data_IF_549904784245
#
_entry.id   IF_549904784245
#
_cell.length_a   1.000
_cell.length_b   1.000
_cell.length_c   1.000
_cell.angle_alpha   90.00
_cell.angle_beta   90.00
_cell.angle_gamma   90.00
#
_symmetry.space_group_name_H-M   'P 1'
#
loop_
_entity.id
_entity.type
_entity.pdbx_description
1 polymer ?
#
# COMPACT_ATOMS: atom_id res chain seq x y z
N UNK A 1 -15.22 17.39 -38.23
CA UNK A 1 -14.40 16.28 -38.55
C UNK A 1 -14.48 16.39 -36.51
N UNK A 2 -14.43 14.81 -36.42
CA UNK A 2 -14.51 15.09 -34.61
C UNK A 2 -13.26 14.70 -34.24
N UNK A 3 -12.03 14.99 -33.77
CA UNK A 3 -10.78 14.90 -33.76
C UNK A 3 -10.10 14.99 -31.91
N UNK A 4 -11.37 15.42 -31.48
CA UNK A 4 -11.44 15.94 -29.99
C UNK A 4 -12.09 14.61 -28.96
N UNK A 5 -12.94 13.57 -29.33
CA UNK A 5 -13.00 12.24 -28.73
C UNK A 5 -12.39 11.67 -28.16
N UNK A 6 -11.15 11.11 -29.30
CA UNK A 6 -10.26 10.02 -29.20
C UNK A 6 -9.18 10.15 -28.17
N UNK A 7 -8.89 11.53 -28.08
CA UNK A 7 -7.66 12.36 -26.71
C UNK A 7 -8.23 12.06 -25.32
N UNK A 8 -9.79 12.20 -25.59
CA UNK A 8 -10.28 11.93 -23.61
C UNK A 8 -10.43 10.49 -23.58
N UNK A 9 -10.83 9.89 -24.44
CA UNK A 9 -11.05 8.18 -24.01
C UNK A 9 -9.27 7.35 -23.75
N UNK A 10 -8.36 8.21 -24.73
CA UNK A 10 -7.10 7.75 -23.83
C UNK A 10 -6.43 8.17 -22.80
N UNK A 11 -6.99 9.43 -22.41
CA UNK A 11 -6.68 10.03 -21.19
C UNK A 11 -7.45 8.72 -19.67
N UNK A 12 -9.02 8.75 -20.14
CA UNK A 12 -9.17 8.02 -18.90
C UNK A 12 -8.51 6.48 -18.77
N UNK A 13 -8.12 5.84 -20.41
CA UNK A 13 -7.83 4.61 -20.42
C UNK A 13 -6.94 4.20 -19.69
N UNK A 14 -5.54 5.80 -19.80
CA UNK A 14 -4.69 5.47 -19.47
C UNK A 14 -4.35 5.76 -17.53
N UNK A 15 -5.57 6.66 -17.14
CA UNK A 15 -5.26 6.63 -16.02
C UNK A 15 -6.05 5.73 -15.30
N UNK A 16 -6.76 4.77 -15.57
CA UNK A 16 -7.42 3.53 -15.20
C UNK A 16 -6.75 2.56 -15.13
N UNK A 17 -5.65 2.30 -16.19
CA UNK A 17 -4.65 1.27 -15.77
C UNK A 17 -3.60 2.12 -14.82
N UNK A 18 -3.25 2.85 -14.84
CA UNK A 18 -2.35 3.53 -13.56
C UNK A 18 -2.48 3.28 -12.21
N UNK A 19 -4.10 3.58 -12.06
CA UNK A 19 -4.95 3.25 -10.56
C UNK A 19 -4.80 1.85 -10.66
N UNK A 20 -4.94 0.91 -11.45
CA UNK A 20 -4.73 -1.03 -11.32
C UNK A 20 -3.51 -1.09 -10.98
N UNK A 21 -2.66 -0.34 -11.97
CA UNK A 21 -0.85 -1.04 -11.83
C UNK A 21 -0.66 0.15 -10.22
N UNK A 22 -0.63 0.99 -9.38
CA UNK A 22 -1.08 1.34 -8.14
C UNK A 22 -1.34 0.54 -7.17
N UNK A 23 -2.45 -0.07 -7.48
CA UNK A 23 -3.59 -0.82 -7.06
C UNK A 23 -2.47 -2.67 -6.58
N UNK A 24 -2.09 -2.79 -7.53
CA UNK A 24 -1.46 -4.21 -7.76
C UNK A 24 -0.05 -4.45 -6.64
N UNK A 25 0.54 -2.62 -7.07
CA UNK A 25 1.70 -2.85 -6.08
C UNK A 25 1.37 -2.65 -4.96
N UNK A 26 0.42 -1.76 -4.28
CA UNK A 26 -0.04 -1.48 -2.95
C UNK A 26 -0.67 -3.14 -1.84
N UNK A 27 -1.20 -4.02 -3.06
CA UNK A 27 -1.42 -5.02 -2.65
C UNK A 27 -0.25 -5.93 -1.99
N UNK A 28 0.59 -5.97 -3.11
CA UNK A 28 1.79 -6.71 -2.72
C UNK A 28 2.12 -6.65 -1.53
N UNK A 29 2.58 -4.76 -1.21
CA UNK A 29 3.30 -4.47 -0.36
C UNK A 29 2.68 -4.54 0.84
N UNK A 30 1.33 -4.58 0.94
CA UNK A 30 0.13 -4.71 2.08
C UNK A 30 0.53 -5.99 2.94
N UNK A 31 0.90 -7.21 1.73
CA UNK A 31 0.99 -8.36 2.11
C UNK A 31 2.80 -8.80 2.88
N UNK A 32 3.43 -7.77 2.21
CA UNK A 32 5.10 -7.80 2.53
C UNK A 32 5.07 -7.18 4.16
N UNK A 33 4.16 -5.96 4.34
CA UNK A 33 4.52 -5.16 5.75
C UNK A 33 3.50 -6.32 6.65
N UNK A 34 2.52 -7.27 5.89
CA UNK A 34 2.05 -8.42 7.26
C UNK A 34 3.32 -9.32 7.58
N UNK A 35 4.02 -9.75 6.39
CA UNK A 35 4.97 -10.66 7.22
C UNK A 35 6.04 -9.83 7.89
N UNK A 36 6.86 -8.45 7.00
CA UNK A 36 7.72 -7.66 8.53
C UNK A 36 6.98 -7.51 10.06
N UNK A 37 5.62 -7.31 9.75
CA UNK A 37 5.44 -7.34 11.45
C UNK A 37 4.86 -8.52 11.94
N UNK A 38 4.83 -9.80 11.30
CA UNK A 38 4.97 -10.66 11.69
C UNK A 38 6.42 -11.01 12.50
N UNK A 39 7.86 -10.93 11.46
CA UNK A 39 9.38 -10.67 11.97
C UNK A 39 9.33 -9.90 13.38
N UNK A 40 8.69 -8.65 12.73
CA UNK A 40 8.93 -7.71 14.12
C UNK A 40 8.11 -8.62 15.38
N UNK A 41 7.26 -8.87 15.19
CA UNK A 41 6.70 -9.70 16.60
C UNK A 41 7.87 -11.12 17.18
N UNK A 42 8.20 -12.15 16.00
CA UNK A 42 8.58 -12.83 16.56
C UNK A 42 10.44 -12.32 17.05
N UNK A 43 10.76 -11.37 16.69
CA UNK A 43 12.14 -11.08 16.74
C UNK A 43 12.36 -10.24 17.99
N UNK A 44 10.76 -9.54 18.52
CA UNK A 44 10.29 -8.82 19.67
C UNK A 44 10.77 -9.89 20.81
N UNK A 45 10.23 -11.00 20.67
CA UNK A 45 9.97 -11.81 21.90
C UNK A 45 11.26 -13.09 22.22
N UNK A 46 12.25 -12.79 20.94
CA UNK A 46 13.49 -13.68 21.17
C UNK A 46 14.64 -12.58 21.59
N UNK A 47 14.64 -11.42 21.53
CA UNK A 47 15.48 -10.51 21.53
C UNK A 47 14.59 -9.23 22.72
N UNK A 48 14.52 -9.59 24.11
CA UNK A 48 13.89 -8.64 24.61
C UNK A 48 14.80 -7.37 25.31
N UNK A 49 14.39 -6.35 24.45
CA UNK A 49 14.82 -5.34 24.51
C UNK A 49 14.10 -4.23 24.69
N UNK A 50 14.58 -3.11 25.43
CA UNK A 50 13.85 -1.84 25.63
C UNK A 50 13.50 -1.12 24.49
N UNK A 51 13.76 -1.13 23.11
CA UNK A 51 13.43 -0.79 21.95
C UNK A 51 12.11 -1.62 21.38
N UNK A 52 12.03 -3.07 21.46
CA UNK A 52 11.18 -3.81 21.03
C UNK A 52 9.77 -3.51 20.97
N UNK A 53 9.19 -3.25 22.18
CA UNK A 53 7.92 -2.67 21.98
C UNK A 53 7.23 -1.10 20.68
N UNK A 54 8.91 -0.35 20.74
CA UNK A 54 8.56 0.59 19.81
C UNK A 54 8.49 -0.09 18.37
N UNK A 55 9.57 -0.70 17.98
CA UNK A 55 9.67 -1.11 16.80
C UNK A 55 8.55 -2.07 16.43
N UNK A 56 7.62 -2.75 17.38
CA UNK A 56 6.49 -3.18 17.35
C UNK A 56 5.28 -2.47 17.06
N UNK A 57 5.28 -1.21 17.15
CA UNK A 57 4.18 -0.32 17.62
C UNK A 57 4.56 0.15 16.07
N UNK A 58 5.58 0.81 15.47
CA UNK A 58 5.98 1.39 14.42
C UNK A 58 5.43 0.27 12.94
N UNK A 59 5.79 -1.17 13.57
CA UNK A 59 5.59 -1.98 12.53
C UNK A 59 4.07 -1.80 12.31
N UNK A 60 3.07 -1.83 13.28
CA UNK A 60 1.61 -1.93 13.05
C UNK A 60 1.33 -0.64 12.91
N UNK A 61 1.41 0.19 12.73
CA UNK A 61 1.38 1.77 12.20
C UNK A 61 1.62 1.66 10.62
N UNK A 62 2.77 1.60 10.03
CA UNK A 62 3.28 1.27 8.68
C UNK A 62 2.41 0.18 8.16
N UNK A 63 2.13 -0.93 9.11
CA UNK A 63 0.90 -1.68 8.47
C UNK A 63 0.15 -1.23 8.22
N UNK A 64 -1.04 -0.37 8.81
CA UNK A 64 -2.18 0.33 8.84
C UNK A 64 -2.11 1.39 8.28
N UNK A 65 -0.98 2.11 7.79
CA UNK A 65 -1.36 3.39 6.70
C UNK A 65 -1.21 2.82 5.00
N UNK A 66 -0.49 1.15 4.96
CA UNK A 66 -0.55 0.76 3.84
C UNK A 66 -1.95 0.76 3.38
N UNK A 67 -2.44 0.08 4.52
CA UNK A 67 -4.07 -0.02 4.18
C UNK A 67 -4.71 1.23 3.81
N UNK A 68 -4.67 1.89 4.86
CA UNK A 68 -5.04 3.36 4.27
C UNK A 68 -4.71 4.14 2.97
N UNK A 69 -3.44 3.70 2.40
CA UNK A 69 -3.13 3.65 1.02
C UNK A 69 -3.95 3.22 -0.10
N UNK A 70 -4.53 1.84 0.02
CA UNK A 70 -5.42 0.94 -0.63
C UNK A 70 -6.85 1.79 -0.69
N UNK A 71 -7.42 2.06 0.50
CA UNK A 71 -8.33 2.43 0.58
C UNK A 71 -8.73 4.11 -0.27
N UNK A 72 -7.68 4.90 -0.18
CA UNK A 72 -7.38 6.22 -0.69
C UNK A 72 -7.33 5.81 -1.91
N UNK A 73 -6.69 5.08 -2.69
CA UNK A 73 -6.77 4.57 -4.26
C UNK A 73 -8.28 4.18 -4.67
N UNK A 74 -8.79 3.19 -3.58
CA UNK A 74 -9.91 3.12 -4.29
C UNK A 74 -10.61 3.95 -3.94
N UNK A 75 -11.12 4.82 -2.77
CA UNK A 75 -11.83 5.81 -2.56
C UNK A 75 -12.11 7.06 -3.59
N UNK A 76 -10.92 7.65 -3.80
CA UNK A 76 -10.36 8.90 -4.10
C UNK A 76 -9.92 8.98 -5.63
N UNK A 77 -8.70 8.09 -5.73
CA UNK A 77 -8.17 8.28 -7.16
C UNK A 77 -8.76 7.28 -8.07
#
# INVERSE_FOLDING_TARGET
MPIAQSGVFDLNLSLTVFKAVILLILVFYAIFSLIILRQVDLMSKTLITHVSPVVKAIAIVHAGFILGLIVLVLGAL
#
